data_IF_056575042047
#
_entry.id   IF_056575042047
#
_cell.length_a   1.000
_cell.length_b   1.000
_cell.length_c   1.000
_cell.angle_alpha   90.00
_cell.angle_beta   90.00
_cell.angle_gamma   90.00
#
_symmetry.space_group_name_H-M   'P 1'
#
loop_
_entity.id
_entity.type
_entity.pdbx_description
1 polymer ?
#
# COMPACT_ATOMS: atom_id res chain seq x y z
N UNK A 1 1.49 37.44 -20.74
CA UNK A 1 0.53 36.27 -20.48
C UNK A 1 1.62 35.03 -20.13
N UNK A 2 2.21 34.51 -18.47
CA UNK A 2 2.59 33.50 -18.21
C UNK A 2 1.44 33.28 -17.37
N UNK A 3 0.58 31.85 -17.55
CA UNK A 3 -0.44 31.50 -17.26
C UNK A 3 0.25 29.70 -16.92
N UNK A 4 -0.10 28.93 -16.01
CA UNK A 4 0.34 28.37 -15.56
C UNK A 4 0.86 26.81 -16.05
N UNK A 5 2.02 26.21 -14.84
CA UNK A 5 2.94 25.35 -15.09
C UNK A 5 2.99 24.44 -13.93
N UNK A 6 1.23 24.42 -12.95
CA UNK A 6 0.67 23.84 -11.69
C UNK A 6 0.35 23.53 -11.97
N UNK A 7 -0.09 22.07 -13.03
CA UNK A 7 -0.89 21.33 -12.94
C UNK A 7 -0.51 19.66 -12.69
N UNK A 8 1.54 19.47 -12.44
CA UNK A 8 1.44 18.24 -12.49
C UNK A 8 2.02 17.87 -11.25
N UNK A 9 2.58 18.53 -10.35
CA UNK A 9 3.15 18.44 -8.92
C UNK A 9 2.36 18.89 -7.89
N UNK A 10 1.39 17.78 -7.43
CA UNK A 10 -0.07 18.14 -6.49
C UNK A 10 -0.26 16.23 -6.37
N UNK A 11 0.53 15.14 -6.92
CA UNK A 11 0.02 13.91 -7.17
C UNK A 11 0.77 13.28 -6.11
N UNK A 12 2.21 13.16 -5.37
CA UNK A 12 2.77 12.13 -4.58
C UNK A 12 2.09 12.10 -3.18
N UNK A 13 1.99 13.80 -2.78
CA UNK A 13 1.29 13.82 -1.70
C UNK A 13 -0.51 13.73 -1.12
N UNK A 14 -0.88 13.98 -2.10
CA UNK A 14 -2.79 13.37 -1.87
C UNK A 14 -2.99 11.82 -2.35
N UNK A 15 -1.91 11.38 -3.15
CA UNK A 15 -2.20 10.17 -3.08
C UNK A 15 -1.76 8.78 -1.58
N UNK A 16 -0.90 9.80 -0.99
CA UNK A 16 0.41 9.54 0.43
C UNK A 16 -0.81 9.73 1.50
N UNK A 17 -1.47 10.39 1.35
CA UNK A 17 -2.40 10.86 2.47
C UNK A 17 -3.68 9.92 2.24
N UNK A 18 -4.55 9.58 0.73
CA UNK A 18 -5.29 8.39 1.09
C UNK A 18 -5.06 7.46 1.34
N UNK A 19 -3.57 6.85 1.32
CA UNK A 19 -3.03 5.47 1.46
C UNK A 19 -3.01 5.75 3.97
N UNK A 20 -2.11 6.48 3.40
CA UNK A 20 -2.48 7.33 5.20
C UNK A 20 -4.00 6.91 6.02
N UNK A 21 -4.79 7.41 5.17
CA UNK A 21 -6.41 7.28 5.62
C UNK A 21 -6.74 5.82 5.63
N UNK A 22 -6.33 5.20 4.59
CA UNK A 22 -7.13 3.56 4.81
C UNK A 22 -6.40 3.15 5.72
N UNK A 23 -4.70 3.14 5.90
CA UNK A 23 -3.87 2.24 7.15
C UNK A 23 -4.39 3.01 8.43
N UNK A 24 -4.78 3.94 8.74
CA UNK A 24 -5.80 4.42 10.16
C UNK A 24 -6.86 3.64 10.02
N UNK A 25 -7.34 3.19 9.19
CA UNK A 25 -8.86 2.49 9.48
C UNK A 25 -8.73 0.83 9.02
N UNK A 26 -7.64 1.08 8.22
CA UNK A 26 -8.50 -1.12 7.84
C UNK A 26 -7.33 -1.89 8.05
N UNK A 27 -5.71 -0.78 9.18
CA UNK A 27 -4.56 -1.96 8.82
C UNK A 27 -4.86 -2.61 10.18
N UNK A 28 -4.81 -4.06 9.98
CA UNK A 28 -5.02 -5.22 11.23
C UNK A 28 -3.81 -6.09 11.08
N UNK A 29 -3.35 -5.91 12.89
CA UNK A 29 -2.40 -6.64 12.75
C UNK A 29 -2.92 -8.39 12.96
N UNK A 30 -1.93 -9.21 12.40
CA UNK A 30 -2.46 -10.31 11.64
C UNK A 30 -0.92 -11.25 11.92
N UNK A 31 -1.42 -12.66 12.28
CA UNK A 31 -0.89 -13.94 12.26
C UNK A 31 -1.26 -14.53 11.10
N UNK A 32 -0.20 -14.63 10.41
CA UNK A 32 0.70 -15.88 9.04
C UNK A 32 -0.29 -17.21 9.57
N UNK A 33 0.00 -17.76 10.73
CA UNK A 33 0.17 -19.14 11.09
C UNK A 33 -1.51 -19.16 10.87
N UNK A 34 -2.16 -18.19 11.24
CA UNK A 34 -3.99 -18.39 11.23
C UNK A 34 -4.56 -18.30 9.82
N UNK A 35 -4.19 -17.97 8.88
CA UNK A 35 -4.86 -17.51 7.72
C UNK A 35 -3.95 -18.52 6.41
N UNK A 36 -5.05 -18.88 5.67
CA UNK A 36 -4.89 -19.72 4.70
C UNK A 36 -4.27 -18.72 3.41
N UNK A 37 -3.11 -18.39 2.93
CA UNK A 37 -2.29 -17.26 1.99
C UNK A 37 -2.35 -18.03 0.72
N UNK A 38 -2.93 -19.13 0.31
CA UNK A 38 -2.85 -19.89 -0.32
C UNK A 38 -3.11 -19.29 -2.15
N UNK A 39 -3.40 -17.86 -2.01
CA UNK A 39 -3.79 -17.08 -3.35
C UNK A 39 -2.94 -16.00 -3.57
N UNK A 40 -2.15 -15.21 -2.56
CA UNK A 40 -1.55 -14.73 -3.04
C UNK A 40 -0.58 -14.39 -3.57
N UNK A 41 -0.50 -13.18 -4.30
CA UNK A 41 0.94 -12.86 -5.10
C UNK A 41 1.71 -12.04 -4.55
N UNK A 42 3.14 -12.42 -4.98
CA UNK A 42 4.37 -11.92 -4.52
C UNK A 42 4.76 -10.96 -4.79
N UNK A 43 5.89 -10.13 -4.37
CA UNK A 43 6.70 -8.93 -5.11
C UNK A 43 6.97 -8.31 -3.68
N UNK A 44 8.62 -8.41 -3.89
CA UNK A 44 9.57 -7.54 -3.24
C UNK A 44 10.16 -6.60 -3.47
N UNK A 45 10.71 -5.61 -2.55
CA UNK A 45 10.75 -4.21 -3.00
C UNK A 45 11.94 -4.03 -1.64
N UNK A 46 12.56 -3.36 -2.54
CA UNK A 46 14.16 -2.95 -1.37
C UNK A 46 14.30 -4.64 -0.07
N UNK A 47 14.01 -5.77 -0.67
CA UNK A 47 14.22 -6.83 0.16
C UNK A 47 13.13 -6.72 1.69
N UNK A 48 11.62 -5.70 1.25
CA UNK A 48 10.63 -6.47 2.19
C UNK A 48 9.49 -6.83 1.23
N UNK A 49 9.30 -7.88 1.64
CA UNK A 49 8.37 -8.84 1.03
C UNK A 49 6.50 -8.73 0.89
N UNK A 50 6.08 -7.99 0.37
CA UNK A 50 4.60 -7.77 0.18
C UNK A 50 3.79 -8.93 -0.63
N UNK A 51 2.67 -9.52 0.18
CA UNK A 51 1.84 -10.63 -0.60
C UNK A 51 0.73 -9.69 -0.91
N UNK A 52 -0.12 -9.84 -1.80
CA UNK A 52 -1.17 -9.25 -2.22
C UNK A 52 -1.96 -9.76 -3.21
N UNK A 53 -2.96 -10.02 -2.78
CA UNK A 53 -4.24 -10.68 -4.03
C UNK A 53 -5.60 -9.52 -4.27
N UNK A 54 -5.63 -9.51 -5.56
CA UNK A 54 -6.81 -8.48 -6.48
C UNK A 54 -8.30 -8.78 -6.25
N UNK A 55 -8.51 -8.21 -6.37
CA UNK A 55 -10.36 -8.33 -6.49
C UNK A 55 -10.57 -9.20 -7.58
N UNK A 56 -11.60 -9.83 -7.87
CA UNK A 56 -11.88 -10.57 -9.41
C UNK A 56 -11.87 -9.08 -10.77
N UNK A 57 -12.29 -8.22 -10.01
CA UNK A 57 -12.33 -6.58 -11.08
C UNK A 57 -11.12 -5.59 -10.99
N UNK A 58 -10.21 -6.33 -9.84
CA UNK A 58 -8.78 -5.60 -9.96
C UNK A 58 -9.01 -4.22 -9.54
N UNK A 59 -10.49 -3.91 -9.27
CA UNK A 59 -10.53 -2.59 -8.18
C UNK A 59 -10.28 -2.33 -6.85
N UNK A 60 -9.68 -3.74 -6.17
CA UNK A 60 -9.31 -3.75 -4.94
C UNK A 60 -8.36 -4.56 -4.36
N UNK A 61 -7.30 -4.55 -3.13
CA UNK A 61 -6.15 -5.11 -3.41
C UNK A 61 -6.75 -5.60 -1.71
N UNK A 62 -6.33 -6.76 -1.39
CA UNK A 62 -5.91 -7.52 -0.29
C UNK A 62 -4.20 -7.49 0.29
N UNK A 63 -3.80 -7.03 0.72
CA UNK A 63 -2.74 -6.80 1.08
C UNK A 63 -2.02 -7.24 2.81
N UNK A 64 -0.77 -7.78 2.69
CA UNK A 64 -0.16 -8.26 4.05
C UNK A 64 1.38 -8.09 3.77
N UNK A 65 1.75 -7.20 4.88
CA UNK A 65 3.07 -6.52 4.53
C UNK A 65 3.81 -6.34 6.50
N UNK A 66 4.89 -6.53 6.65
CA UNK A 66 5.43 -5.95 7.77
C UNK A 66 5.47 -4.46 8.06
N UNK A 67 5.02 -4.20 8.91
CA UNK A 67 4.87 -2.67 9.18
C UNK A 67 5.12 -1.91 10.69
N UNK A 68 6.18 -1.62 11.10
CA UNK A 68 6.61 -0.95 12.33
C UNK A 68 7.11 -2.37 13.25
N UNK A 69 7.78 -3.65 12.32
CA UNK A 69 8.45 -5.05 12.80
C UNK A 69 6.78 -5.92 13.28
N UNK A 70 5.48 -5.23 13.05
CA UNK A 70 4.47 -6.52 13.27
C UNK A 70 3.96 -6.66 11.25
N UNK A 71 3.60 -7.80 11.41
CA UNK A 71 2.73 -8.47 10.55
C UNK A 71 1.48 -7.68 10.64
N UNK A 72 0.78 -7.12 9.12
CA UNK A 72 -0.31 -6.77 9.26
C UNK A 72 -1.29 -7.02 7.51
N UNK A 73 -2.91 -7.24 7.94
CA UNK A 73 -3.29 -7.18 6.87
C UNK A 73 -4.10 -5.86 6.65
N UNK A 74 -3.97 -4.98 5.48
CA UNK A 74 -4.51 -4.31 5.03
C UNK A 74 -5.56 -4.85 3.91
N UNK A 75 -7.16 -4.57 4.27
CA UNK A 75 -8.19 -5.16 3.64
C UNK A 75 -9.19 -4.08 2.99
N UNK A 76 -9.65 -4.51 1.64
CA UNK A 76 -10.39 -3.20 0.42
C UNK A 76 -9.19 -2.11 0.14
N UNK A 77 -7.93 -2.31 0.26
CA UNK A 77 -7.38 -1.09 -0.65
C UNK A 77 -7.79 -1.01 -1.98
N UNK A 78 -8.11 0.32 -2.50
CA UNK A 78 -8.28 0.50 -4.19
C UNK A 78 -7.09 0.08 -4.78
N UNK A 79 -7.39 -0.39 -5.75
CA UNK A 79 -7.00 0.02 -7.04
C UNK A 79 -7.04 0.74 -8.43
N UNK A 80 -7.18 1.85 -8.32
CA UNK A 80 -7.84 2.94 -8.86
C UNK A 80 -7.28 2.58 -11.02
N UNK A 81 -5.45 2.08 -10.89
CA UNK A 81 -5.16 1.41 -11.86
C UNK A 81 -5.65 0.20 -12.60
N UNK A 82 -6.15 -0.37 -11.96
CA UNK A 82 -5.98 -1.86 -12.08
C UNK A 82 -4.82 -2.69 -12.34
N UNK A 83 -3.57 -2.00 -11.95
CA UNK A 83 -2.42 -2.43 -11.57
C UNK A 83 -1.81 -2.56 -10.32
N UNK A 84 -2.46 -3.80 -9.97
CA UNK A 84 -1.52 -4.32 -8.55
C UNK A 84 -0.29 -3.64 -8.12
N UNK A 85 0.88 -4.10 -8.80
CA UNK A 85 1.69 -3.97 -8.74
C UNK A 85 2.56 -2.55 -8.50
N UNK A 86 1.86 -1.88 -9.24
CA UNK A 86 2.27 -0.26 -9.46
C UNK A 86 1.64 0.62 -7.67
N UNK A 87 0.37 -0.03 -7.30
CA UNK A 87 -0.56 0.10 -6.08
C UNK A 87 0.44 -0.32 -5.24
N UNK A 88 1.55 -1.83 -4.93
CA UNK A 88 2.08 -1.81 -4.11
C UNK A 88 3.62 -1.10 -4.03
N UNK A 89 3.62 -1.08 -5.06
CA UNK A 89 5.03 0.55 -5.03
C UNK A 89 4.66 1.67 -3.99
N UNK A 90 3.35 2.23 -4.64
CA UNK A 90 2.69 3.54 -3.41
C UNK A 90 2.56 3.13 -1.87
N UNK A 91 2.16 1.93 -1.94
CA UNK A 91 2.39 1.34 -0.45
C UNK A 91 3.55 1.31 0.06
N UNK A 92 5.03 0.93 -0.86
CA UNK A 92 5.91 0.56 -0.18
C UNK A 92 6.59 2.13 0.11
N UNK A 93 5.78 3.12 -0.76
CA UNK A 93 6.56 4.56 -0.73
C UNK A 93 6.32 5.25 0.71
N UNK A 94 4.61 4.96 1.47
CA UNK A 94 4.21 5.35 2.15
C UNK A 94 4.69 5.07 3.52
N UNK A 95 4.61 3.17 3.42
CA UNK A 95 5.78 2.47 4.75
C UNK A 95 6.60 3.21 5.05
N UNK A 96 8.07 2.87 4.03
CA UNK A 96 9.24 3.46 3.98
C UNK A 96 9.24 5.42 4.99
N UNK A 97 8.60 6.31 4.44
CA UNK A 97 8.36 7.49 4.79
C UNK A 97 7.28 7.14 6.02
N UNK A 98 6.68 6.54 6.27
CA UNK A 98 5.95 6.76 7.84
C UNK A 98 6.63 5.92 8.84
N UNK A 99 7.14 4.87 8.86
CA UNK A 99 8.40 4.59 9.50
C UNK A 99 9.55 5.15 9.94
N UNK A 100 10.28 5.93 8.90
CA UNK A 100 11.36 7.23 8.63
C UNK A 100 10.69 8.16 9.54
N UNK A 101 9.68 8.56 9.53
CA UNK A 101 9.48 9.65 10.33
C UNK A 101 8.98 9.59 11.87
N UNK A 102 8.59 8.29 12.09
CA UNK A 102 8.44 8.00 13.67
C UNK A 102 9.85 7.01 13.89
N UNK A 103 11.47 7.24 13.58
CA UNK A 103 12.29 6.86 14.18
C UNK A 103 12.30 5.57 14.49
N UNK A 104 11.94 4.87 13.43
CA UNK A 104 12.22 3.19 13.37
C UNK A 104 12.89 2.78 12.22
#
# INVERSE_FOLDING_TARGET
DAMSSDVENRQPTAKLAEIGDIFSRKLHSFNPDNYNIYHFEELTISGRKYLFRPSVRNDMLTVVLKYRDRMCLLVSMPCPSGDPAARIHEIHQYVMQSESAAGV
#
